data_IF_965096229806
#
_entry.id   IF_965096229806
#
_cell.length_a   1.000
_cell.length_b   1.000
_cell.length_c   1.000
_cell.angle_alpha   90.00
_cell.angle_beta   90.00
_cell.angle_gamma   90.00
#
_symmetry.space_group_name_H-M   'P 1'
#
loop_
_entity.id
_entity.type
_entity.pdbx_description
1 polymer ?
#
# COMPACT_ATOMS: atom_id res chain seq x y z
N UNK A 1 -9.67 -4.20 -2.47
CA UNK A 1 -10.96 -5.39 -2.72
C UNK A 1 -12.56 -5.40 -2.93
N UNK A 2 -13.26 -4.64 -2.64
CA UNK A 2 -14.27 -4.42 -3.24
C UNK A 2 -14.25 -5.03 -5.14
N UNK A 3 -14.09 -4.36 -5.90
CA UNK A 3 -13.95 -3.86 -7.14
C UNK A 3 -13.73 -5.56 -7.80
N UNK A 4 -12.87 -6.51 -7.19
CA UNK A 4 -11.87 -7.93 -6.75
C UNK A 4 -13.46 -8.72 -6.59
N UNK A 5 -13.99 -8.63 -5.97
CA UNK A 5 -15.10 -9.37 -5.24
C UNK A 5 -16.50 -8.98 -5.96
N UNK A 6 -16.53 -7.99 -6.71
CA UNK A 6 -17.55 -7.47 -7.65
C UNK A 6 -17.32 -8.06 -8.94
N UNK A 7 -16.01 -8.67 -9.22
CA UNK A 7 -15.55 -9.07 -10.69
C UNK A 7 -15.73 -10.71 -10.22
N UNK A 8 -16.65 -11.28 -8.98
CA UNK A 8 -16.49 -13.12 -9.22
C UNK A 8 -15.12 -12.93 -8.52
N UNK A 9 -14.02 -12.37 -8.55
CA UNK A 9 -12.78 -13.31 -8.03
C UNK A 9 -12.36 -12.77 -6.80
N UNK A 10 -11.89 -13.81 -6.20
CA UNK A 10 -11.13 -14.30 -4.78
C UNK A 10 -10.47 -13.44 -4.56
N UNK A 11 -9.83 -12.93 -3.06
CA UNK A 11 -8.89 -12.33 -2.33
C UNK A 11 -7.79 -13.80 -1.07
N UNK A 12 -7.05 -13.72 -1.18
CA UNK A 12 -5.88 -13.91 -1.80
C UNK A 12 -5.70 -14.94 -3.03
N UNK A 13 -6.79 -15.40 -2.85
CA UNK A 13 -7.03 -16.61 -3.98
C UNK A 13 -6.59 -16.55 -5.76
N UNK A 14 -7.68 -15.96 -6.11
CA UNK A 14 -7.58 -15.05 -7.85
C UNK A 14 -6.27 -13.90 -7.66
N UNK A 15 -6.54 -13.23 -7.22
CA UNK A 15 -5.94 -11.89 -6.80
C UNK A 15 -5.21 -11.74 -5.10
N UNK A 16 -4.07 -11.24 -5.61
CA UNK A 16 -3.11 -10.99 -4.09
C UNK A 16 -3.16 -9.43 -4.02
N UNK A 17 -3.10 -8.68 -3.20
CA UNK A 17 -3.28 -7.58 -2.33
C UNK A 17 -2.71 -7.10 -1.41
N UNK A 18 -1.66 -6.04 -1.57
CA UNK A 18 -0.66 -5.48 -0.75
C UNK A 18 -1.21 -3.85 -0.62
N UNK A 19 -1.62 -3.23 0.18
CA UNK A 19 -1.91 -2.03 1.01
C UNK A 19 -0.86 -1.47 1.37
N UNK A 20 -0.69 0.08 1.40
CA UNK A 20 0.26 0.90 2.40
C UNK A 20 -0.13 1.57 3.43
N UNK A 21 0.18 2.36 4.16
CA UNK A 21 0.05 2.88 5.66
C UNK A 21 0.19 2.07 6.78
N UNK A 22 -0.63 0.63 6.82
CA UNK A 22 -1.15 0.18 7.96
C UNK A 22 -2.23 0.72 8.65
N UNK A 23 -3.12 1.55 8.20
CA UNK A 23 -4.23 2.48 9.12
C UNK A 23 -5.18 0.92 10.16
N UNK A 24 -5.07 1.33 11.35
CA UNK A 24 -5.91 0.73 12.41
C UNK A 24 -7.24 -0.13 11.42
N UNK A 25 -7.82 -0.10 10.23
CA UNK A 25 -8.89 -0.40 9.52
C UNK A 25 -7.92 -1.40 8.84
N UNK A 26 -7.16 -1.29 8.55
CA UNK A 26 -6.56 -2.42 7.19
C UNK A 26 -6.66 -4.21 8.12
N UNK A 27 -6.57 -4.15 9.71
CA UNK A 27 -6.93 -5.61 10.32
C UNK A 27 -8.48 -5.77 10.03
N UNK A 28 -9.49 -4.89 9.77
CA UNK A 28 -11.16 -5.31 9.29
C UNK A 28 -11.09 -5.39 8.18
N UNK A 29 -10.52 -5.15 7.19
CA UNK A 29 -10.72 -5.76 6.12
C UNK A 29 -11.30 -7.42 6.08
N UNK A 30 -11.69 -7.94 4.81
CA UNK A 30 -12.08 -9.18 4.61
C UNK A 30 -11.59 -9.74 3.24
N UNK A 31 -10.64 -10.48 3.09
CA UNK A 31 -9.55 -10.63 4.27
C UNK A 31 -8.50 -9.37 4.83
N UNK A 32 -7.84 -9.66 6.00
CA UNK A 32 -7.86 -8.72 6.81
C UNK A 32 -6.21 -8.03 5.95
N UNK A 33 -5.80 -7.03 5.75
CA UNK A 33 -4.79 -6.66 4.41
C UNK A 33 -3.40 -6.72 5.00
N UNK A 34 -2.56 -7.31 4.10
CA UNK A 34 -1.52 -7.57 4.13
C UNK A 34 -0.97 -6.09 3.87
N UNK A 35 0.09 -5.54 4.42
CA UNK A 35 0.22 -4.36 3.73
C UNK A 35 1.70 -3.80 4.13
N UNK A 36 2.61 -2.68 4.09
CA UNK A 36 3.51 -1.63 4.10
C UNK A 36 2.92 -0.70 5.27
N UNK A 37 3.29 -0.76 6.39
CA UNK A 37 3.30 -0.21 7.61
C UNK A 37 4.32 1.14 7.63
N UNK A 38 3.88 2.21 7.30
CA UNK A 38 4.95 3.24 7.36
C UNK A 38 5.07 4.21 8.80
N UNK A 39 6.51 4.32 9.17
CA UNK A 39 6.60 4.65 10.28
C UNK A 39 6.28 6.43 10.36
N UNK A 40 5.14 6.29 10.50
CA UNK A 40 4.46 8.00 10.28
C UNK A 40 4.92 9.28 11.07
N UNK A 41 5.13 8.14 12.76
CA UNK A 41 5.62 9.03 14.13
C UNK A 41 6.75 9.67 13.78
N UNK A 42 7.47 8.79 13.22
CA UNK A 42 9.35 8.97 12.87
C UNK A 42 9.69 9.75 11.90
N UNK A 43 8.29 10.19 11.09
CA UNK A 43 8.23 11.11 9.57
C UNK A 43 7.97 11.95 10.03
N UNK A 44 6.81 12.73 10.93
CA UNK A 44 6.51 13.63 11.98
C UNK A 44 7.79 14.33 12.53
N UNK A 45 8.08 13.71 13.23
CA UNK A 45 9.68 13.85 14.47
C UNK A 45 10.78 14.15 13.43
N UNK A 46 10.90 13.53 12.26
CA UNK A 46 11.88 13.89 11.59
C UNK A 46 11.71 15.25 10.69
N UNK A 47 10.83 15.64 10.33
CA UNK A 47 9.80 16.50 9.51
C UNK A 47 9.86 18.06 10.75
N UNK A 48 9.82 17.85 11.55
CA UNK A 48 9.85 18.97 12.56
C UNK A 48 11.07 18.97 12.79
N UNK A 49 12.26 17.79 12.68
CA UNK A 49 13.53 18.60 13.27
C UNK A 49 14.65 19.32 12.03
N UNK A 50 13.98 18.75 10.63
CA UNK A 50 14.16 19.19 9.39
C UNK A 50 13.77 20.95 9.54
N UNK A 51 12.39 21.11 9.62
CA UNK A 51 12.01 22.81 9.80
C UNK A 51 12.65 23.41 10.41
N UNK A 52 13.11 22.98 11.68
CA UNK A 52 13.66 23.59 12.97
C UNK A 52 15.29 24.04 12.40
N UNK A 53 15.73 23.24 11.90
CA UNK A 53 17.19 23.16 11.69
C UNK A 53 17.00 24.24 10.40
N UNK A 54 15.48 24.74 9.72
CA UNK A 54 16.00 25.52 8.55
C UNK A 54 15.40 27.02 8.60
N UNK A 55 14.68 26.92 9.97
CA UNK A 55 14.60 28.41 10.74
C UNK A 55 16.33 28.78 11.26
N UNK A 56 16.98 27.94 12.22
CA UNK A 56 18.16 27.98 13.15
C UNK A 56 19.21 28.83 11.94
N UNK A 57 19.73 27.87 10.50
CA UNK A 57 20.28 27.83 9.56
C UNK A 57 19.96 28.12 8.13
N UNK A 58 19.08 29.21 7.57
CA UNK A 58 19.00 29.23 6.39
C UNK A 58 19.58 29.05 4.99
N UNK A 59 21.00 28.98 5.46
CA UNK A 59 22.02 28.86 4.01
C UNK A 59 22.75 26.88 4.09
N UNK A 60 21.85 26.35 4.99
CA UNK A 60 21.85 24.71 5.24
C UNK A 60 21.40 24.01 3.88
N UNK A 61 22.78 22.92 3.02
CA UNK A 61 22.27 22.12 2.50
C UNK A 61 21.05 21.22 2.46
N UNK A 62 20.61 21.54 1.47
CA UNK A 62 19.03 20.19 2.09
C UNK A 62 19.03 19.22 2.26
N UNK A 63 18.86 18.19 3.47
CA UNK A 63 19.14 17.17 4.06
C UNK A 63 17.99 16.07 3.70
N UNK A 64 18.23 14.79 3.59
CA UNK A 64 16.96 13.75 3.28
C UNK A 64 17.12 12.97 4.13
N UNK A 65 16.12 12.57 4.62
CA UNK A 65 16.18 11.77 5.93
C UNK A 65 15.19 10.21 5.26
N UNK A 66 15.56 9.01 5.36
CA UNK A 66 15.18 7.87 4.75
C UNK A 66 14.74 7.47 5.73
N UNK A 67 13.07 6.56 5.46
CA UNK A 67 12.70 6.45 7.08
C UNK A 67 12.04 4.62 6.63
N UNK A 68 12.77 3.37 7.28
CA UNK A 68 12.27 2.36 6.76
C UNK A 68 10.62 2.20 7.05
N UNK A 69 10.55 1.93 6.35
CA UNK A 69 8.81 1.24 5.80
C UNK A 69 9.02 -0.41 6.28
N UNK A 70 7.92 -1.18 7.02
CA UNK A 70 7.85 -2.45 7.35
C UNK A 70 6.59 -3.20 6.82
N UNK A 71 6.95 -4.31 5.78
CA UNK A 71 6.04 -5.28 5.76
C UNK A 71 5.42 -6.28 6.83
N UNK A 72 3.88 -5.85 7.01
CA UNK A 72 3.16 -6.79 7.67
C UNK A 72 2.15 -7.18 6.95
N UNK A 73 2.86 -8.47 6.71
CA UNK A 73 1.85 -9.82 6.38
C UNK A 73 0.52 -9.82 7.32
N UNK A 74 -0.46 -10.55 6.05
CA UNK A 74 -1.90 -11.00 6.64
C UNK A 74 -2.58 -11.83 5.73
N UNK A 75 -3.55 -11.90 5.24
CA UNK A 75 -4.13 -12.98 5.10
C UNK A 75 -4.68 -12.40 3.49
N UNK A 76 -4.29 -11.05 2.73
CA UNK A 76 -4.59 -10.39 1.12
C UNK A 76 -3.49 -10.89 0.25
N UNK A 77 -2.79 -11.75 0.76
CA UNK A 77 -1.71 -12.06 0.04
C UNK A 77 -1.52 -13.76 0.42
N UNK A 78 -0.89 -14.47 -1.09
CA UNK A 78 -0.79 -16.33 -0.70
C UNK A 78 0.12 -15.95 -2.19
N UNK A 79 0.87 -17.12 -2.74
CA UNK A 79 1.50 -17.35 -3.46
C UNK A 79 1.09 -17.51 -4.80
N UNK A 80 1.89 -17.00 -5.92
CA UNK A 80 0.96 -17.18 -6.93
C UNK A 80 0.93 -18.97 -7.95
N UNK A 81 -0.21 -19.29 -8.73
CA UNK A 81 -0.63 -20.00 -9.15
C UNK A 81 0.46 -20.38 -9.80
N UNK A 82 0.74 -21.94 -10.26
CA UNK A 82 1.66 -22.18 -10.98
C UNK A 82 1.35 -21.73 -12.31
N UNK A 83 0.37 -21.59 -13.04
CA UNK A 83 -0.79 -21.76 -14.00
C UNK A 83 -1.25 -20.12 -14.03
N UNK A 84 -0.26 -19.29 -12.97
CA UNK A 84 -0.62 -17.75 -13.33
C UNK A 84 -0.81 -17.23 -14.86
N UNK A 85 -1.47 -16.28 -15.39
CA UNK A 85 -1.25 -15.75 -16.75
C UNK A 85 0.01 -15.07 -16.09
N UNK A 86 0.67 -14.51 -17.10
CA UNK A 86 1.90 -13.47 -17.39
C UNK A 86 1.14 -12.50 -17.12
N UNK A 87 2.16 -11.45 -16.81
CA UNK A 87 1.97 -10.19 -16.02
C UNK A 87 1.63 -9.01 -17.34
N UNK A 88 2.05 -9.03 -18.61
CA UNK A 88 1.04 -8.87 -19.93
C UNK A 88 -0.75 -9.20 -19.79
N UNK A 89 -0.57 -10.63 -20.03
CA UNK A 89 -1.77 -10.73 -19.27
C UNK A 89 -2.99 -10.39 -18.81
N UNK A 90 -2.27 -10.36 -17.58
CA UNK A 90 -2.44 -9.84 -16.08
C UNK A 90 -2.89 -8.30 -16.55
N UNK A 91 -2.32 -7.21 -16.66
CA UNK A 91 -2.22 -5.85 -17.14
C UNK A 91 -3.40 -5.73 -17.75
N UNK A 92 -3.59 -6.19 -19.16
CA UNK A 92 -4.62 -6.20 -20.06
C UNK A 92 -6.07 -7.10 -19.16
N UNK A 93 -6.41 -7.98 -18.44
CA UNK A 93 -7.26 -8.05 -17.86
C UNK A 93 -7.85 -7.39 -16.81
N UNK A 94 -6.86 -6.45 -15.93
CA UNK A 94 -6.86 -5.61 -15.27
C UNK A 94 -7.38 -4.44 -15.83
N UNK A 95 -7.28 -4.20 -16.98
CA UNK A 95 -7.43 -3.11 -18.03
C UNK A 95 -9.52 -2.53 -18.06
N UNK A 96 -9.83 -4.03 -18.62
CA UNK A 96 -10.85 -4.46 -18.49
C UNK A 96 -12.15 -4.34 -17.18
N UNK A 97 -11.97 -4.17 -15.91
CA UNK A 97 -12.10 -3.95 -14.63
C UNK A 97 -12.74 -2.58 -14.71
N UNK A 98 -14.08 -2.81 -14.57
CA UNK A 98 -14.58 -0.66 -15.13
C UNK A 98 -14.40 -0.36 -13.36
N UNK A 99 -13.68 1.07 -13.35
CA UNK A 99 -13.81 1.62 -12.64
C UNK A 99 -14.47 1.30 -11.60
N UNK A 100 -14.22 1.50 -10.26
CA UNK A 100 -15.29 1.35 -9.15
C UNK A 100 -15.86 2.77 -8.92
N UNK A 101 -16.83 3.08 -8.67
CA UNK A 101 -17.66 4.43 -9.09
C UNK A 101 -17.91 4.84 -7.14
N UNK A 102 -17.10 5.35 -7.10
CA UNK A 102 -17.16 5.95 -5.32
C UNK A 102 -18.17 7.21 -5.75
N UNK A 103 -19.67 6.72 -5.45
CA UNK A 103 -20.23 7.55 -5.15
C UNK A 103 -20.55 8.55 -3.72
N UNK A 104 -19.97 9.57 -3.88
CA UNK A 104 -19.92 10.24 -3.19
C UNK A 104 -21.15 11.07 -2.28
#
# INVERSE_FOLDING_TARGET
MHAIKHAGLSVPGDVSVIGFDDLPTARHFDPALTTISQPMTQAGKAAYQLLSAAFDKPDMNREVKELACKFIPRNSTGPARENAPDAQTMLNNLAQIKPFKVNA
#
